data_IF_479700075341
#
_entry.id   IF_479700075341
#
_cell.length_a   1.000
_cell.length_b   1.000
_cell.length_c   1.000
_cell.angle_alpha   90.00
_cell.angle_beta   90.00
_cell.angle_gamma   90.00
#
_symmetry.space_group_name_H-M   'P 1'
#
loop_
_entity.id
_entity.type
_entity.pdbx_description
1 polymer ?
#
# COMPACT_ATOMS: atom_id res chain seq x y z
N UNK A 1 -6.52 6.97 25.79
CA UNK A 1 -7.06 8.30 24.59
C UNK A 1 -6.43 8.13 23.70
N UNK A 2 -7.98 8.26 22.50
CA UNK A 2 -7.51 7.69 21.29
C UNK A 2 -6.99 8.92 20.37
N UNK A 3 -5.94 8.24 19.57
CA UNK A 3 -5.48 8.72 18.15
C UNK A 3 -6.09 9.65 17.39
N UNK A 4 -7.41 9.37 17.40
CA UNK A 4 -8.56 10.43 16.93
C UNK A 4 -8.16 11.82 17.07
N UNK A 5 -7.50 12.43 17.79
CA UNK A 5 -7.88 13.99 18.16
C UNK A 5 -7.04 15.09 17.61
N UNK A 6 -5.82 14.76 16.51
CA UNK A 6 -5.05 16.01 15.69
C UNK A 6 -5.21 15.76 14.24
N UNK A 7 -6.14 15.14 13.23
CA UNK A 7 -6.01 15.27 12.08
C UNK A 7 -8.13 14.94 11.69
N UNK A 8 -9.15 15.72 12.18
CA UNK A 8 -10.18 15.00 12.05
C UNK A 8 -10.42 15.70 10.84
N UNK A 9 -10.34 15.03 9.45
CA UNK A 9 -11.04 15.03 8.30
C UNK A 9 -11.99 14.04 8.26
N UNK A 10 -13.41 14.94 8.18
CA UNK A 10 -14.65 14.20 8.05
C UNK A 10 -14.43 13.02 7.07
N UNK A 11 -15.45 11.75 7.42
CA UNK A 11 -15.56 10.96 6.73
C UNK A 11 -15.99 10.94 5.03
N UNK A 12 -16.69 12.21 4.78
CA UNK A 12 -17.09 13.31 3.76
C UNK A 12 -15.92 13.70 2.97
N UNK A 13 -15.05 14.42 3.66
CA UNK A 13 -13.67 15.26 2.67
C UNK A 13 -12.88 13.98 2.81
N UNK A 14 -12.42 12.84 2.93
CA UNK A 14 -12.25 11.94 2.51
C UNK A 14 -12.11 11.18 1.56
N UNK A 15 -14.09 11.17 1.66
CA UNK A 15 -14.40 10.44 -0.28
C UNK A 15 -14.12 11.67 -0.33
N UNK A 16 -14.19 12.55 -1.03
CA UNK A 16 -13.94 13.83 -1.71
C UNK A 16 -12.00 13.86 -1.88
N UNK A 17 -11.60 13.58 -1.32
CA UNK A 17 -10.17 13.61 -1.56
C UNK A 17 -10.03 12.24 -2.70
N UNK A 18 -10.44 11.24 -2.25
CA UNK A 18 -10.35 9.99 -2.31
C UNK A 18 -10.73 10.17 -3.85
N UNK A 19 -11.89 10.81 -4.35
CA UNK A 19 -12.02 11.15 -5.81
C UNK A 19 -11.45 12.24 -6.61
N UNK A 20 -10.75 13.15 -5.42
CA UNK A 20 -9.82 14.35 -5.92
C UNK A 20 -8.74 13.44 -6.96
N UNK A 21 -8.07 12.31 -5.95
CA UNK A 21 -6.70 11.77 -6.14
C UNK A 21 -6.88 10.63 -7.66
N UNK A 22 -8.41 10.31 -7.82
CA UNK A 22 -8.79 9.18 -8.97
C UNK A 22 -9.09 10.29 -9.88
N UNK A 23 -9.15 11.21 -10.03
CA UNK A 23 -9.18 12.49 -11.33
C UNK A 23 -8.27 12.22 -11.46
N UNK A 24 -7.21 12.77 -10.64
CA UNK A 24 -5.95 12.90 -11.21
C UNK A 24 -5.55 12.06 -11.86
N UNK A 25 -5.48 10.69 -11.37
CA UNK A 25 -4.50 9.37 -11.70
C UNK A 25 -5.62 9.14 -13.54
N UNK A 26 -6.90 9.83 -13.32
CA UNK A 26 -7.26 9.35 -14.65
C UNK A 26 -6.97 10.26 -15.63
N UNK A 27 -6.55 11.13 -14.95
CA UNK A 27 -5.74 12.63 -16.09
C UNK A 27 -4.26 11.88 -16.17
N UNK A 28 -3.69 11.76 -15.42
CA UNK A 28 -1.95 10.92 -15.67
C UNK A 28 -2.37 10.02 -16.84
N UNK A 29 -3.34 8.88 -16.48
CA UNK A 29 -3.44 8.12 -17.45
C UNK A 29 -3.95 8.29 -19.18
N UNK A 30 -4.51 9.70 -19.42
CA UNK A 30 -5.12 10.06 -20.49
C UNK A 30 -3.71 10.81 -21.12
N UNK A 31 -2.93 11.86 -20.25
CA UNK A 31 -1.87 11.92 -20.52
C UNK A 31 -0.99 11.13 -20.95
N UNK A 32 -0.53 10.05 -20.42
CA UNK A 32 0.25 8.71 -20.65
C UNK A 32 -0.13 8.37 -22.15
N UNK A 33 -1.94 8.21 -22.38
CA UNK A 33 -1.82 8.00 -23.94
C UNK A 33 -1.49 9.30 -24.91
N UNK A 34 -1.60 9.98 -24.14
CA UNK A 34 -1.43 11.04 -25.00
C UNK A 34 -0.07 11.30 -25.50
N UNK A 35 0.54 10.92 -24.76
CA UNK A 35 2.24 10.75 -24.58
C UNK A 35 2.74 10.19 -25.47
N UNK A 36 1.70 9.09 -25.73
CA UNK A 36 2.37 7.53 -26.14
C UNK A 36 3.35 6.87 -25.03
N UNK A 37 3.56 7.20 -23.65
CA UNK A 37 4.48 7.01 -22.50
C UNK A 37 3.69 5.30 -22.29
N UNK A 38 4.60 4.39 -22.34
CA UNK A 38 3.50 3.17 -21.88
C UNK A 38 4.35 3.52 -20.15
N UNK A 39 5.15 3.38 -18.95
CA UNK A 39 5.04 3.75 -18.14
C UNK A 39 4.21 4.32 -16.89
N UNK A 40 3.75 5.56 -17.83
CA UNK A 40 2.97 6.24 -17.23
C UNK A 40 1.75 6.51 -17.52
N UNK A 41 1.32 5.41 -18.72
CA UNK A 41 -0.16 4.60 -18.47
C UNK A 41 -0.52 3.58 -18.03
N UNK A 42 0.59 2.84 -17.87
CA UNK A 42 0.45 1.58 -17.40
C UNK A 42 0.36 1.79 -15.80
N UNK A 43 1.39 2.37 -14.70
CA UNK A 43 1.17 2.92 -13.42
C UNK A 43 0.41 3.44 -13.04
N UNK A 44 -0.67 4.51 -13.87
CA UNK A 44 -1.47 5.05 -13.33
C UNK A 44 -3.03 4.63 -14.17
N UNK A 45 -3.33 3.48 -14.92
CA UNK A 45 -4.49 2.76 -14.83
C UNK A 45 -4.36 1.75 -13.91
N UNK A 46 -2.86 0.81 -13.89
CA UNK A 46 -2.99 0.11 -12.12
C UNK A 46 -3.29 0.60 -11.27
N UNK A 47 -2.75 1.73 -11.01
CA UNK A 47 -3.23 2.21 -9.78
C UNK A 47 -4.78 2.90 -9.56
N UNK A 48 -5.19 3.36 -10.77
CA UNK A 48 -6.53 3.89 -10.73
C UNK A 48 -7.82 2.46 -10.47
N UNK A 49 -7.04 1.28 -11.41
CA UNK A 49 -8.17 0.22 -11.04
C UNK A 49 -7.97 -0.15 -9.46
N UNK A 50 -6.65 -0.42 -8.94
CA UNK A 50 -6.82 -0.60 -7.38
C UNK A 50 -7.29 -0.04 -6.66
N UNK A 51 -7.89 1.41 -6.60
CA UNK A 51 -8.56 2.02 -6.02
C UNK A 51 -9.54 1.74 -6.48
N UNK A 52 -10.35 1.25 -7.18
CA UNK A 52 -11.87 0.52 -7.23
C UNK A 52 -11.99 -0.46 -6.83
N UNK A 53 -11.16 -1.60 -5.87
CA UNK A 53 -11.02 -2.67 -5.29
C UNK A 53 -11.83 -2.73 -4.49
N UNK A 54 -11.94 -1.75 -3.50
CA UNK A 54 -12.40 -1.36 -2.36
C UNK A 54 -14.05 -1.51 -2.39
N UNK A 55 -14.71 -0.27 -3.73
CA UNK A 55 -16.19 -0.34 -3.82
C UNK A 55 -15.97 -1.63 -4.44
N UNK A 56 -15.63 -2.52 -5.75
CA UNK A 56 -15.69 -3.89 -6.24
C UNK A 56 -16.15 -5.15 -4.95
N UNK A 57 -15.09 -5.14 -4.14
CA UNK A 57 -15.88 -5.94 -2.93
C UNK A 57 -16.93 -5.58 -2.26
N UNK A 58 -17.00 -4.32 -1.73
CA UNK A 58 -18.29 -3.88 -1.22
C UNK A 58 -19.37 -4.49 -2.16
N UNK A 59 -19.59 -3.94 -3.49
CA UNK A 59 -20.57 -4.34 -4.73
C UNK A 59 -20.84 -6.04 -4.88
N UNK A 60 -19.89 -6.63 -4.55
CA UNK A 60 -19.88 -8.51 -4.77
C UNK A 60 -19.84 -9.06 -3.46
N UNK A 61 -19.95 -8.57 -2.19
CA UNK A 61 -19.41 -9.56 -1.13
C UNK A 61 -19.80 -8.63 0.03
N UNK A 62 -20.88 -7.40 0.23
CA UNK A 62 -20.70 -6.78 1.10
C UNK A 62 -20.19 -6.33 2.08
N UNK A 63 -19.06 -6.29 1.46
CA UNK A 63 -17.59 -5.64 2.27
C UNK A 63 -16.86 -4.39 2.24
N UNK A 64 -17.81 -3.71 3.22
CA UNK A 64 -17.48 -2.43 3.70
C UNK A 64 -15.96 -2.01 4.37
N UNK A 65 -14.89 -1.48 3.49
CA UNK A 65 -14.01 -0.81 4.00
C UNK A 65 -14.14 0.43 4.67
N UNK A 66 -13.13 0.50 5.75
CA UNK A 66 -12.93 2.02 6.43
C UNK A 66 -12.62 2.97 5.26
N UNK A 67 -13.23 4.27 4.97
CA UNK A 67 -12.57 5.24 4.10
C UNK A 67 -11.21 5.85 4.15
N UNK A 68 -10.63 5.87 5.43
CA UNK A 68 -9.48 5.97 5.75
C UNK A 68 -8.07 4.89 5.17
N UNK A 69 -8.69 3.79 5.19
CA UNK A 69 -7.94 2.68 4.45
C UNK A 69 -8.12 2.91 2.69
N UNK A 70 -9.10 3.23 2.13
CA UNK A 70 -9.20 3.87 0.84
C UNK A 70 -8.79 4.85 0.41
N UNK A 71 -8.52 5.61 1.59
CA UNK A 71 -7.56 7.06 1.35
C UNK A 71 -6.36 6.64 1.61
N UNK A 72 -5.93 5.65 2.43
CA UNK A 72 -4.46 5.49 1.92
C UNK A 72 -3.88 4.14 0.75
N UNK A 73 -4.53 3.44 0.69
CA UNK A 73 -4.59 3.01 -0.79
C UNK A 73 -4.66 3.87 -1.96
N UNK A 74 -5.71 5.04 -2.00
CA UNK A 74 -5.46 5.82 -3.04
C UNK A 74 -4.29 6.77 -3.08
N UNK A 75 -3.95 7.32 -1.81
CA UNK A 75 -2.92 7.67 -2.10
C UNK A 75 -1.50 7.01 -2.51
N UNK A 76 -1.64 6.13 -1.94
CA UNK A 76 -0.26 5.24 -2.67
C UNK A 76 -0.33 5.01 -3.66
N UNK A 77 -1.08 4.42 -4.63
CA UNK A 77 -1.60 4.22 -6.02
C UNK A 77 -1.34 5.96 -6.97
N UNK A 78 -1.59 7.03 -6.15
CA UNK A 78 -1.77 8.39 -7.02
C UNK A 78 -0.12 9.37 -6.71
N UNK A 79 0.61 8.75 -5.53
CA UNK A 79 1.76 9.13 -5.92
C UNK A 79 2.95 7.92 -6.49
N UNK A 80 2.17 6.64 -6.95
CA UNK A 80 3.30 5.76 -7.66
C UNK A 80 2.71 6.40 -9.18
N UNK A 81 1.87 7.12 -9.39
CA UNK A 81 1.47 7.12 -10.64
C UNK A 81 1.67 8.43 -10.85
N UNK A 82 2.18 9.43 -10.03
CA UNK A 82 2.09 11.10 -10.30
C UNK A 82 3.93 10.81 -10.14
N UNK A 83 4.59 10.03 -9.64
CA UNK A 83 6.06 9.46 -9.50
C UNK A 83 6.44 9.61 -11.02
N UNK A 84 5.75 9.25 -11.92
CA UNK A 84 6.03 8.81 -13.19
C UNK A 84 6.18 9.88 -14.27
N UNK A 85 5.65 11.33 -13.78
CA UNK A 85 5.08 12.61 -14.58
C UNK A 85 6.28 13.70 -14.93
N UNK A 86 6.46 13.48 -15.79
CA UNK A 86 7.75 14.92 -16.07
C UNK A 86 7.21 16.21 -15.77
N UNK A 87 7.58 17.12 -15.40
CA UNK A 87 7.00 17.92 -14.60
C UNK A 87 8.22 19.18 -14.84
N UNK A 88 7.80 20.57 -15.40
CA UNK A 88 8.54 21.41 -16.04
C UNK A 88 9.22 22.29 -14.68
N UNK A 89 8.99 21.95 -13.39
CA UNK A 89 9.68 22.49 -12.36
C UNK A 89 10.37 21.28 -11.56
N UNK A 90 11.13 20.15 -12.29
CA UNK A 90 11.98 19.68 -12.25
C UNK A 90 12.91 19.15 -13.17
N UNK A 91 13.24 20.58 -14.62
CA UNK A 91 13.86 20.03 -15.60
C UNK A 91 13.09 19.47 -16.57
N UNK A 92 11.45 18.89 -16.60
CA UNK A 92 10.77 17.59 -17.33
C UNK A 92 11.29 16.27 -16.57
N UNK A 93 12.17 16.34 -15.62
CA UNK A 93 12.58 14.87 -14.73
C UNK A 93 10.97 14.34 -14.39
N UNK A 94 11.01 13.40 -13.87
CA UNK A 94 10.10 12.90 -13.25
C UNK A 94 10.10 12.87 -11.63
N UNK A 95 9.17 12.47 -10.87
CA UNK A 95 9.68 12.69 -9.36
C UNK A 95 10.63 11.70 -9.28
N UNK A 96 9.82 10.63 -10.03
CA UNK A 96 10.79 9.59 -9.62
C UNK A 96 12.66 9.80 -10.10
N UNK A 97 13.37 10.68 -11.29
CA UNK A 97 14.12 10.80 -11.47
C UNK A 97 14.66 12.17 -11.03
N UNK A 98 14.08 12.68 -10.39
CA UNK A 98 14.60 13.78 -9.84
C UNK A 98 14.79 13.76 -8.07
N UNK A 99 14.26 12.77 -7.58
CA UNK A 99 14.02 13.15 -6.03
C UNK A 99 14.30 11.85 -5.49
N UNK A 100 15.59 11.79 -4.93
CA UNK A 100 16.29 9.91 -4.48
C UNK A 100 15.39 9.56 -3.59
N UNK A 101 14.61 10.00 -2.50
CA UNK A 101 14.12 9.29 -1.75
C UNK A 101 12.01 9.25 -2.09
N UNK A 102 11.97 9.27 -3.23
CA UNK A 102 10.35 9.16 -4.01
C UNK A 102 10.13 7.57 -4.16
N UNK A 103 11.33 7.11 -4.55
CA UNK A 103 11.15 5.60 -4.95
C UNK A 103 11.12 4.71 -3.62
N UNK A 104 12.03 5.01 -2.94
CA UNK A 104 11.69 4.57 -1.31
C UNK A 104 10.54 5.19 -0.95
N UNK A 105 10.17 5.80 -0.95
CA UNK A 105 9.28 6.21 0.08
C UNK A 105 7.56 5.28 -0.28
N UNK A 106 7.25 5.58 -1.42
CA UNK A 106 6.47 4.60 -2.43
C UNK A 106 6.66 3.16 -2.30
N UNK A 107 8.00 2.67 -1.74
CA UNK A 107 8.30 1.54 -1.70
C UNK A 107 7.25 0.80 -0.45
N UNK A 108 7.73 2.35 0.90
CA UNK A 108 7.36 1.67 1.83
C UNK A 108 5.84 2.25 2.19
N UNK A 109 5.12 2.72 1.20
CA UNK A 109 3.85 2.72 1.55
C UNK A 109 3.21 2.00 0.81
N UNK A 110 3.65 1.28 -0.65
CA UNK A 110 2.79 0.24 -1.03
C UNK A 110 3.09 -1.65 -0.05
N UNK A 111 4.31 -1.19 0.79
CA UNK A 111 4.79 -2.12 1.57
C UNK A 111 3.67 -2.49 2.76
N UNK A 112 3.23 -1.35 3.08
CA UNK A 112 2.32 -1.11 4.09
C UNK A 112 0.99 -1.62 3.64
N UNK A 113 0.46 -1.51 2.48
CA UNK A 113 -0.77 -1.95 1.77
C UNK A 113 -0.45 -3.51 1.89
N UNK A 114 0.69 -3.99 1.25
CA UNK A 114 1.30 -5.44 1.01
C UNK A 114 0.71 -6.32 2.89
N UNK A 115 1.52 -5.69 3.62
CA UNK A 115 1.50 -6.11 4.98
C UNK A 115 -0.02 -5.98 5.23
N UNK A 116 -1.16 -4.86 5.12
CA UNK A 116 -1.98 -4.86 5.34
C UNK A 116 -2.92 -5.80 5.35
N UNK A 117 -3.42 -6.30 3.55
CA UNK A 117 -3.64 -7.32 3.09
C UNK A 117 -3.21 -9.32 3.39
N UNK A 118 -2.43 -8.98 3.79
CA UNK A 118 -1.29 -10.31 4.77
C UNK A 118 -1.80 -10.37 5.70
N UNK A 119 -2.33 -9.36 6.71
CA UNK A 119 -2.95 -9.23 7.60
C UNK A 119 -4.57 -9.68 7.81
N UNK A 120 -4.80 -8.90 6.99
CA UNK A 120 -6.63 -9.13 7.04
C UNK A 120 -6.49 -10.60 6.65
N UNK A 121 -5.77 -11.09 5.20
CA UNK A 121 -6.42 -12.81 5.06
C UNK A 121 -5.93 -13.57 6.15
N UNK A 122 -4.66 -13.09 7.22
CA UNK A 122 -4.21 -14.39 7.96
C UNK A 122 -5.12 -14.41 9.18
N UNK A 123 -5.81 -13.46 9.57
CA UNK A 123 -6.84 -13.29 10.76
C UNK A 123 -7.88 -13.54 9.88
N UNK A 124 -8.36 -13.30 9.16
CA UNK A 124 -9.87 -13.89 8.23
C UNK A 124 -9.39 -15.89 8.74
N UNK A 125 -7.90 -16.22 8.30
CA UNK A 125 -7.98 -17.69 8.84
C UNK A 125 -8.09 -18.33 10.03
N UNK A 126 -7.24 -17.55 10.87
CA UNK A 126 -7.16 -17.67 12.27
C UNK A 126 -8.57 -17.75 13.22
N UNK A 127 -9.81 -16.77 12.51
CA UNK A 127 -11.14 -16.38 13.12
C UNK A 127 -11.91 -17.52 12.74
N UNK A 128 -11.66 -18.01 11.23
CA UNK A 128 -12.82 -19.22 10.57
C UNK A 128 -12.37 -20.29 10.05
N UNK A 129 -10.66 -20.93 11.13
CA UNK A 129 -10.20 -22.04 11.46
C UNK A 129 -9.40 -22.74 12.13
N UNK A 130 -10.13 -23.39 13.11
CA UNK A 130 -9.74 -23.60 14.73
C UNK A 130 -8.36 -24.45 13.88
N UNK A 131 -7.60 -24.73 12.75
CA UNK A 131 -6.39 -25.61 12.06
C UNK A 131 -4.95 -24.83 12.14
N UNK A 132 -5.72 -23.29 12.43
CA UNK A 132 -4.62 -22.14 12.00
C UNK A 132 -4.65 -21.01 13.59
N UNK A 133 -3.88 -21.09 14.36
CA UNK A 133 -3.52 -20.30 15.46
C UNK A 133 -2.45 -19.43 15.35
N UNK A 134 -2.39 -18.13 15.17
CA UNK A 134 -1.69 -16.83 14.70
C UNK A 134 -1.12 -15.97 16.30
N UNK A 135 -0.58 -16.40 17.37
CA UNK A 135 -0.18 -15.56 18.30
C UNK A 135 0.39 -14.62 17.61
N UNK A 136 -0.05 -13.42 18.58
CA UNK A 136 0.77 -11.92 18.03
C UNK A 136 1.84 -11.39 17.60
N UNK A 137 2.82 -12.38 18.54
CA UNK A 137 4.44 -12.28 17.87
C UNK A 137 4.69 -13.16 16.91
N UNK A 138 4.04 -14.38 16.40
CA UNK A 138 4.50 -15.05 15.32
C UNK A 138 3.63 -13.72 14.38
N UNK A 139 2.46 -13.46 14.02
CA UNK A 139 1.77 -12.49 13.57
C UNK A 139 2.59 -11.39 12.90
N UNK A 140 3.14 -10.69 13.66
CA UNK A 140 4.32 -10.25 13.60
C UNK A 140 5.35 -10.19 12.78
N UNK A 141 6.08 -11.20 13.21
CA UNK A 141 7.21 -11.83 12.54
C UNK A 141 6.64 -12.35 10.92
N UNK A 142 5.80 -13.20 11.00
CA UNK A 142 4.91 -13.51 9.40
C UNK A 142 4.54 -11.99 8.73
N UNK A 143 4.24 -11.53 9.18
CA UNK A 143 4.27 -10.27 8.05
C UNK A 143 5.33 -9.48 7.75
N UNK A 144 6.35 -9.15 8.51
CA UNK A 144 7.71 -8.78 8.38
C UNK A 144 8.48 -9.85 6.86
N UNK A 145 8.52 -11.25 6.97
CA UNK A 145 8.70 -12.02 6.28
C UNK A 145 7.63 -12.06 5.18
N UNK A 146 6.55 -11.75 5.16
CA UNK A 146 6.15 -11.99 3.85
C UNK A 146 6.05 -10.79 3.36
N UNK A 147 6.01 -9.88 3.88
CA UNK A 147 6.37 -8.14 2.70
C UNK A 147 7.84 -8.37 2.57
N UNK A 148 8.78 -8.83 3.05
CA UNK A 148 10.12 -8.76 2.61
C UNK A 148 10.51 -9.87 1.42
N UNK A 149 9.24 -11.13 1.73
CA UNK A 149 9.42 -12.20 0.54
C UNK A 149 8.63 -11.55 -0.99
N UNK A 150 7.47 -10.87 -0.37
CA UNK A 150 7.10 -9.88 -1.62
C UNK A 150 7.45 -8.45 -2.18
N UNK A 151 8.43 -8.53 -1.37
CA UNK A 151 9.24 -6.91 -2.15
C UNK A 151 9.95 -7.98 -3.09
N UNK A 152 10.87 -9.00 -2.74
CA UNK A 152 11.70 -9.67 -3.52
C UNK A 152 10.98 -9.41 -4.69
N UNK A 153 10.12 -10.54 -4.85
CA UNK A 153 9.64 -10.99 -5.78
C UNK A 153 8.58 -9.91 -7.18
N UNK A 154 8.53 -8.34 -6.33
CA UNK A 154 8.46 -7.15 -6.79
C UNK A 154 9.78 -6.45 -7.52
N UNK A 155 10.76 -6.17 -6.67
CA UNK A 155 11.94 -6.49 -7.38
C UNK A 155 12.37 -7.18 -9.08
N UNK A 156 12.31 -8.26 -8.27
CA UNK A 156 12.32 -9.55 -9.50
C UNK A 156 11.52 -8.98 -11.00
N UNK A 157 10.00 -8.85 -10.72
CA UNK A 157 9.47 -8.53 -12.02
C UNK A 157 9.71 -7.20 -12.56
N UNK A 158 10.29 -6.01 -11.65
CA UNK A 158 10.50 -4.80 -12.04
C UNK A 158 11.79 -5.23 -13.17
N UNK A 159 12.78 -5.89 -12.31
CA UNK A 159 14.19 -6.16 -12.97
C UNK A 159 13.82 -7.33 -14.72
N UNK A 160 12.31 -8.07 -14.93
CA UNK A 160 11.77 -8.67 -15.94
C UNK A 160 11.34 -7.95 -16.97
N UNK A 161 10.46 -6.91 -16.11
CA UNK A 161 9.46 -6.14 -17.13
C UNK A 161 10.59 -5.31 -18.11
N UNK A 162 11.69 -4.59 -17.15
CA UNK A 162 12.66 -4.07 -17.84
C UNK A 162 13.55 -4.46 -19.04
N UNK A 163 13.62 -5.61 -18.35
CA UNK A 163 14.51 -6.37 -19.64
C UNK A 163 14.02 -6.90 -20.94
N UNK A 164 13.27 -7.51 -20.68
CA UNK A 164 11.77 -7.45 -21.91
C UNK A 164 10.84 -6.29 -22.43
N UNK A 165 10.98 -5.04 -22.00
CA UNK A 165 11.07 -3.89 -22.66
C UNK A 165 12.17 -3.69 -23.32
N UNK A 166 13.63 -3.78 -23.07
CA UNK A 166 14.40 -3.03 -23.55
C UNK A 166 14.61 -4.21 -25.15
N UNK A 167 14.19 -5.86 -24.58
CA UNK A 167 14.55 -6.65 -25.80
C UNK A 167 13.31 -6.55 -26.83
N UNK A 168 11.77 -5.63 -26.52
CA UNK A 168 10.84 -5.56 -27.22
C UNK A 168 11.00 -4.10 -28.21
N UNK A 169 12.00 -3.40 -27.64
CA UNK A 169 12.25 -2.08 -28.17
C UNK A 169 11.24 -0.88 -27.51
N UNK A 170 10.99 -1.36 -26.51
CA UNK A 170 9.58 -0.47 -25.89
C UNK A 170 10.59 0.63 -24.62
N UNK A 171 10.16 1.64 -24.46
CA UNK A 171 10.41 2.07 -23.45
C UNK A 171 9.96 1.28 -22.04
N UNK A 172 10.82 1.85 -20.96
CA UNK A 172 10.80 1.24 -19.99
C UNK A 172 9.47 1.52 -18.95
N UNK A 173 8.43 0.59 -19.06
CA UNK A 173 7.20 0.73 -17.84
C UNK A 173 7.41 0.48 -16.40
N UNK A 174 8.66 0.19 -16.12
CA UNK A 174 9.24 -0.56 -14.66
C UNK A 174 10.25 0.05 -15.07
N UNK A 175 11.06 1.07 -13.82
CA UNK A 175 13.01 1.03 -14.25
C UNK A 175 13.20 0.38 -12.86
N UNK A 176 14.02 -0.60 -12.82
CA UNK A 176 14.92 -1.23 -11.84
C UNK A 176 16.44 -0.27 -12.54
N UNK A 177 16.41 0.88 -10.60
CA UNK A 177 17.83 1.93 -11.28
C UNK A 177 18.97 1.00 -10.46
N UNK A 178 19.20 -0.34 -10.15
CA UNK A 178 20.43 -0.91 -9.62
C UNK A 178 20.14 -1.53 -8.07
N UNK A 179 20.97 -2.46 -7.93
CA UNK A 179 21.76 -3.34 -6.70
C UNK A 179 21.20 -2.26 -5.57
N UNK A 180 21.99 -1.56 -5.36
CA UNK A 180 22.02 -0.40 -4.30
C UNK A 180 20.67 0.18 -3.94
N UNK A 181 19.49 0.20 -5.20
CA UNK A 181 18.26 0.86 -5.31
C UNK A 181 17.39 -0.04 -4.46
N UNK A 182 17.42 -1.81 -4.94
CA UNK A 182 17.12 -2.40 -4.64
C UNK A 182 16.83 -2.92 -3.02
N UNK A 183 18.27 -2.48 -2.88
CA UNK A 183 18.56 -3.13 -1.18
C UNK A 183 17.68 -1.64 -0.22
N UNK A 184 17.96 -0.60 -0.97
CA UNK A 184 17.29 0.28 0.11
C UNK A 184 15.55 0.32 0.09
N UNK A 185 15.13 0.05 -1.06
CA UNK A 185 13.73 -0.89 -1.44
C UNK A 185 13.21 -1.73 -0.54
N UNK A 186 13.95 -2.83 -0.41
CA UNK A 186 13.74 -3.86 0.51
C UNK A 186 13.91 -3.31 1.79
N UNK A 187 14.68 -2.45 2.26
CA UNK A 187 14.80 -2.02 3.93
C UNK A 187 13.58 -1.01 3.87
N UNK A 188 13.07 -0.20 3.26
CA UNK A 188 11.92 0.65 2.88
C UNK A 188 11.10 -0.25 3.31
N UNK A 189 10.55 -1.43 2.54
CA UNK A 189 9.71 -2.33 2.33
C UNK A 189 9.60 -3.09 3.92
N UNK A 190 10.71 -3.20 4.55
CA UNK A 190 10.96 -3.39 5.84
C UNK A 190 10.28 -2.24 7.03
N UNK A 191 10.41 -1.26 6.68
CA UNK A 191 9.56 0.04 7.72
C UNK A 191 7.86 0.34 7.36
N UNK A 192 7.94 -0.10 5.91
CA UNK A 192 6.41 -0.42 6.12
C UNK A 192 5.65 -1.65 6.63
N UNK A 193 6.92 -2.85 6.61
CA UNK A 193 5.84 -3.98 7.15
C UNK A 193 6.26 -3.86 8.80
N UNK A 194 6.78 -3.10 9.17
CA UNK A 194 6.99 -3.14 10.69
C UNK A 194 5.83 -2.01 11.32
N UNK A 195 5.40 -1.04 10.68
CA UNK A 195 4.44 -0.06 10.50
C UNK A 195 3.58 -0.70 10.78
N UNK A 196 2.94 -1.39 10.10
CA UNK A 196 1.37 -2.15 10.09
C UNK A 196 1.76 -3.47 11.09
N UNK A 197 2.94 -4.16 10.69
CA UNK A 197 3.09 -4.98 12.54
C UNK A 197 2.95 -4.61 13.54
N UNK A 198 3.47 -3.17 13.84
CA UNK A 198 3.28 -2.77 15.21
C UNK A 198 1.73 -2.18 15.31
N UNK A 199 1.12 -1.84 14.33
CA UNK A 199 -0.27 -1.12 14.70
C UNK A 199 -0.85 -2.19 14.75
N UNK A 200 -1.02 -3.49 13.63
CA UNK A 200 -2.17 -4.63 13.55
C UNK A 200 -1.81 -5.62 14.60
N UNK A 201 -0.60 -5.81 15.39
CA UNK A 201 -0.18 -6.41 16.89
C UNK A 201 -0.16 -5.46 17.92
N UNK A 202 -0.27 -4.56 18.22
CA UNK A 202 -0.17 -3.97 19.85
C UNK A 202 -1.64 -2.90 19.72
N UNK A 203 -2.67 -2.92 18.64
CA UNK A 203 -3.62 -2.28 19.25
C UNK A 203 -4.60 -3.38 19.59
N UNK A 204 -4.66 -4.48 19.63
CA UNK A 204 -5.36 -5.50 20.09
C UNK A 204 -5.09 -6.37 21.36
N UNK A 205 -3.60 -6.40 21.77
CA UNK A 205 -3.19 -7.14 23.22
C UNK A 205 -3.89 -6.04 24.11
N UNK A 206 -3.65 -5.06 24.47
CA UNK A 206 -3.82 -4.15 25.02
C UNK A 206 -5.78 -3.85 25.07
N UNK A 207 -6.47 -4.06 24.51
CA UNK A 207 -7.88 -4.07 23.88
C UNK A 207 -8.57 -5.65 24.58
N UNK A 208 -8.09 -6.76 24.25
CA UNK A 208 -8.75 -7.77 25.10
C UNK A 208 -7.79 -8.11 26.43
N UNK A 209 -6.82 -7.53 26.65
CA UNK A 209 -6.11 -7.71 28.43
C UNK A 209 -7.68 -6.41 28.88
N UNK A 210 -7.61 -5.51 28.37
CA UNK A 210 -8.97 -4.76 29.18
C UNK A 210 -10.37 -5.22 29.47
N UNK A 211 -11.00 -5.72 28.28
CA UNK A 211 -11.84 -6.91 28.26
C UNK A 211 -12.00 -8.05 29.51
N UNK A 212 -10.80 -8.50 29.65
CA UNK A 212 -11.09 -9.84 30.23
C UNK A 212 -10.62 -9.18 31.72
N UNK A 213 -9.91 -7.89 31.59
CA UNK A 213 -10.27 -7.57 33.19
C UNK A 213 -10.85 -6.81 33.56
N UNK A 214 -12.31 -6.23 32.54
CA UNK A 214 -13.67 -5.89 32.90
C UNK A 214 -14.95 -7.36 32.80
N UNK A 215 -14.75 -8.27 32.63
CA UNK A 215 -15.46 -9.13 32.93
C UNK A 215 -14.98 -9.90 33.85
N UNK A 216 -13.42 -9.92 34.39
CA UNK A 216 -13.29 -10.56 35.71
C UNK A 216 -14.00 -9.91 36.81
N UNK A 217 -14.01 -8.56 36.39
CA UNK A 217 -14.79 -7.86 37.80
C UNK A 217 -16.16 -7.88 37.90
N UNK A 218 -16.60 -7.93 36.65
CA UNK A 218 -18.00 -7.86 36.68
C UNK A 218 -18.66 -9.27 37.15
N UNK A 219 -17.67 -10.62 37.36
CA UNK A 219 -18.01 -11.71 37.83
C UNK A 219 -17.82 -11.98 39.20
N UNK A 220 -17.05 -11.02 39.88
CA UNK A 220 -16.11 -11.13 41.66
C UNK A 220 -17.61 -10.44 42.66
N UNK A 221 -18.78 -9.82 41.66
CA UNK A 221 -19.63 -8.88 42.17
C UNK A 221 -21.02 -10.18 41.90
#
# INVERSE_FOLDING_TARGET
MSVRTRLHLSTRNQGVLVRILQVFMALIFALGLWLGHSGITVNAGVGLLVTFLPAMLNRRYDFTMDIALVLWITVAMFLHAFGTVPLPALDFLSPYGATWWWDHMTHALSSSLVAGAAYATLRAFDEYTDAISMPSRFLFVYLLMFVMAFGVLWELLEFYISVVGALLGGGTILTQYGLDDTVLDLFYNTLGGVLVGVFGTAHLTGVSDELVERLELRSAE
#
